data_IF_229484265843
#
_entry.id   IF_229484265843
#
_cell.length_a   1.000
_cell.length_b   1.000
_cell.length_c   1.000
_cell.angle_alpha   90.00
_cell.angle_beta   90.00
_cell.angle_gamma   90.00
#
_symmetry.space_group_name_H-M   'P 1'
#
loop_
_entity.id
_entity.type
_entity.pdbx_description
1 polymer ?
#
# COMPACT_ATOMS: atom_id res chain seq x y z
N UNK A 1 -7.44 17.55 7.81
CA UNK A 1 -7.41 16.62 7.21
C UNK A 1 -5.72 15.63 7.25
N UNK A 2 -4.63 16.27 8.10
CA UNK A 2 -3.32 15.60 8.46
C UNK A 2 -3.56 14.42 9.55
N UNK A 3 -4.50 15.09 10.80
CA UNK A 3 -4.85 13.64 11.87
C UNK A 3 -5.11 12.88 10.84
N UNK A 4 -6.28 12.92 10.24
CA UNK A 4 -6.84 11.40 9.61
C UNK A 4 -6.04 11.03 8.63
N UNK A 5 -5.22 11.14 7.91
CA UNK A 5 -4.29 10.82 7.44
C UNK A 5 -2.78 10.14 7.76
N UNK A 6 -2.73 10.56 8.83
CA UNK A 6 -1.99 10.13 9.85
C UNK A 6 -2.60 8.84 10.61
N UNK A 7 -3.90 8.81 11.10
CA UNK A 7 -4.52 7.63 11.61
C UNK A 7 -5.08 6.59 10.36
N UNK A 8 -5.07 7.15 9.46
CA UNK A 8 -5.87 6.27 7.98
C UNK A 8 -4.77 6.73 6.92
N UNK A 9 -3.96 5.62 6.67
CA UNK A 9 -3.11 6.35 5.76
C UNK A 9 -3.49 6.17 4.39
N UNK A 10 -4.57 5.27 4.12
CA UNK A 10 -5.40 4.70 3.08
C UNK A 10 -6.98 5.49 2.76
N UNK A 11 -6.36 6.61 3.74
CA UNK A 11 -7.85 7.67 3.65
C UNK A 11 -8.36 8.31 2.16
N UNK A 12 -6.98 8.69 1.91
CA UNK A 12 -7.28 9.65 0.82
C UNK A 12 -7.57 8.64 -0.75
N UNK A 13 -7.37 7.50 -0.59
CA UNK A 13 -8.10 6.47 -1.74
C UNK A 13 -9.53 5.88 -1.11
N UNK A 14 -9.56 6.11 0.00
CA UNK A 14 -10.85 5.32 0.29
C UNK A 14 -11.69 6.72 -0.36
N UNK A 15 -11.56 8.49 0.30
CA UNK A 15 -12.29 9.40 -0.35
C UNK A 15 -12.33 9.17 -1.91
N UNK A 16 -11.00 9.01 -2.41
CA UNK A 16 -11.13 9.08 -4.08
C UNK A 16 -11.86 7.64 -4.90
N UNK A 17 -12.09 6.87 -4.14
CA UNK A 17 -12.30 5.64 -4.69
C UNK A 17 -14.16 5.77 -4.49
N UNK A 18 -14.63 6.29 -3.05
CA UNK A 18 -15.95 6.07 -3.22
C UNK A 18 -16.46 7.63 -3.71
N UNK A 19 -15.88 9.03 -3.61
CA UNK A 19 -16.29 10.20 -3.75
C UNK A 19 -16.02 10.91 -4.92
N UNK A 20 -14.56 10.21 -5.36
CA UNK A 20 -13.84 11.11 -6.42
C UNK A 20 -13.24 12.56 -5.69
N UNK A 21 -13.36 12.43 -4.13
CA UNK A 21 -12.38 13.32 -3.43
C UNK A 21 -10.95 13.22 -3.45
N UNK A 22 -9.64 14.01 -3.91
CA UNK A 22 -8.19 13.83 -3.48
C UNK A 22 -7.91 13.66 -5.11
N UNK A 23 -8.79 13.53 -5.91
CA UNK A 23 -7.84 12.14 -7.46
C UNK A 23 -7.55 14.09 -8.07
N UNK A 24 -7.29 15.11 -8.08
CA UNK A 24 -6.85 16.08 -8.85
C UNK A 24 -6.53 17.57 -8.31
N UNK A 25 -5.80 18.07 -8.55
CA UNK A 25 -5.95 19.46 -7.67
C UNK A 25 -6.56 20.69 -7.34
N UNK A 26 -7.77 20.71 -8.21
CA UNK A 26 -8.99 21.40 -7.86
C UNK A 26 -10.40 20.52 -6.87
N UNK A 27 -10.27 19.13 -6.58
CA UNK A 27 -11.01 18.39 -5.92
C UNK A 27 -9.94 17.97 -4.59
N UNK A 28 -8.92 18.08 -4.50
CA UNK A 28 -8.34 17.94 -3.29
C UNK A 28 -8.61 18.25 -2.31
N UNK A 29 -7.86 18.04 -0.97
CA UNK A 29 -8.38 19.26 -0.03
C UNK A 29 -6.31 19.17 0.84
N UNK A 30 -6.68 20.47 1.83
CA UNK A 30 -5.51 20.86 2.41
C UNK A 30 -5.29 19.87 3.48
N UNK A 31 -4.20 19.51 3.73
CA UNK A 31 -3.57 19.14 5.51
C UNK A 31 -4.20 20.24 6.59
N UNK A 32 -4.24 21.38 6.44
CA UNK A 32 -5.43 22.17 7.18
C UNK A 32 -6.57 21.62 7.46
N UNK A 33 -7.14 21.56 5.97
CA UNK A 33 -8.78 21.28 5.98
C UNK A 33 -9.31 20.25 7.59
N UNK A 34 -10.48 20.43 7.73
CA UNK A 34 -11.26 19.39 8.37
C UNK A 34 -11.95 18.59 7.61
N UNK A 35 -12.05 17.21 7.90
CA UNK A 35 -12.98 16.29 7.10
C UNK A 35 -14.12 17.18 7.08
N UNK A 36 -14.86 17.74 8.25
CA UNK A 36 -16.39 18.38 8.08
C UNK A 36 -16.00 19.47 6.86
N UNK A 37 -15.04 20.08 6.66
CA UNK A 37 -14.88 21.25 5.77
C UNK A 37 -14.93 20.49 3.91
N UNK A 38 -13.92 19.53 4.19
CA UNK A 38 -14.04 18.81 2.79
C UNK A 38 -15.42 18.13 2.63
N UNK A 39 -16.27 17.63 3.37
CA UNK A 39 -17.49 16.85 3.18
C UNK A 39 -18.45 17.71 2.72
N UNK A 40 -18.41 19.34 3.13
CA UNK A 40 -19.59 20.43 3.30
C UNK A 40 -19.14 20.57 1.42
N UNK A 41 -18.03 20.85 1.40
CA UNK A 41 -17.03 21.60 -0.01
C UNK A 41 -17.64 20.01 -0.95
N UNK A 42 -17.96 19.21 -0.69
CA UNK A 42 -18.17 17.82 -1.91
C UNK A 42 -19.62 17.35 -1.54
N UNK A 43 -20.74 18.29 -1.66
CA UNK A 43 -22.04 17.88 -2.01
C UNK A 43 -22.61 17.70 -0.61
N UNK A 44 -22.13 18.30 0.42
CA UNK A 44 -22.64 18.28 2.03
C UNK A 44 -22.91 16.77 2.59
N UNK A 45 -21.50 16.27 2.21
CA UNK A 45 -21.80 14.49 2.80
C UNK A 45 -21.49 14.47 4.05
N UNK A 46 -22.01 13.80 4.47
CA UNK A 46 -22.16 13.43 5.95
C UNK A 46 -21.10 12.66 6.21
N UNK A 47 -20.50 13.56 7.43
CA UNK A 47 -18.94 13.16 8.18
C UNK A 47 -19.19 11.57 8.67
N UNK A 48 -20.52 11.78 9.42
CA UNK A 48 -19.97 10.11 10.16
C UNK A 48 -19.82 8.84 8.23
N UNK A 49 -21.29 8.91 7.83
CA UNK A 49 -20.90 8.26 6.84
C UNK A 49 -19.08 8.03 5.95
N UNK A 50 -18.67 9.56 5.65
CA UNK A 50 -17.42 9.84 4.92
C UNK A 50 -16.55 8.74 6.14
N UNK A 51 -16.61 9.14 7.33
CA UNK A 51 -15.30 8.68 8.37
C UNK A 51 -15.80 6.74 8.44
N UNK A 52 -17.13 7.02 8.92
CA UNK A 52 -16.89 5.05 8.67
C UNK A 52 -16.67 4.65 7.56
N UNK A 53 -16.90 5.29 6.35
CA UNK A 53 -16.62 4.28 4.61
C UNK A 53 -14.52 4.70 5.24
N UNK A 54 -13.94 5.71 5.20
CA UNK A 54 -12.62 5.38 5.55
C UNK A 54 -12.05 4.30 6.60
N UNK A 55 -12.85 4.14 7.98
CA UNK A 55 -12.72 3.26 8.79
C UNK A 55 -12.81 1.83 8.02
N UNK A 56 -14.00 1.48 7.66
CA UNK A 56 -13.99 0.05 6.89
C UNK A 56 -12.90 -0.17 5.78
N UNK A 57 -12.77 0.63 4.72
CA UNK A 57 -11.15 0.57 4.42
C UNK A 57 -10.16 0.31 4.97
N UNK A 58 -10.04 1.16 6.19
CA UNK A 58 -8.64 0.96 6.69
C UNK A 58 -8.42 -0.45 7.49
N UNK A 59 -9.54 -1.26 7.79
CA UNK A 59 -10.01 -2.61 7.96
C UNK A 59 -9.70 -3.09 7.08
N UNK A 60 -10.01 -3.31 6.12
CA UNK A 60 -9.64 -4.54 4.61
C UNK A 60 -8.00 -4.20 4.23
N UNK A 61 -7.07 -2.56 4.26
CA UNK A 61 -5.94 -2.35 4.26
C UNK A 61 -5.29 -3.52 5.30
N UNK A 62 -5.34 -2.98 6.78
CA UNK A 62 -4.90 -4.37 7.37
C UNK A 62 -5.19 -5.30 7.50
N UNK A 63 -5.85 -6.03 6.93
CA UNK A 63 -6.34 -7.61 6.30
C UNK A 63 -4.98 -7.91 5.23
N UNK A 64 -4.29 -6.70 4.56
CA UNK A 64 -3.74 -7.42 3.62
C UNK A 64 -2.14 -6.83 3.66
N UNK A 65 -1.82 -6.57 5.08
CA UNK A 65 -0.76 -6.49 5.91
C UNK A 65 0.06 -7.88 6.01
N UNK A 66 1.20 -7.78 5.98
CA UNK A 66 1.87 -9.23 6.72
C UNK A 66 2.86 -8.88 7.68
N UNK A 67 3.63 -9.16 8.54
CA UNK A 67 4.52 -8.83 9.41
C UNK A 67 5.63 -9.01 9.03
N UNK A 68 6.65 -8.37 9.00
CA UNK A 68 8.03 -8.48 8.52
C UNK A 68 8.71 -9.36 9.33
N UNK A 69 8.58 -10.05 10.48
CA UNK A 69 9.38 -11.22 11.21
C UNK A 69 8.10 -12.58 10.57
N UNK A 70 6.90 -12.35 10.43
CA UNK A 70 6.18 -13.34 9.78
C UNK A 70 6.53 -13.42 8.01
N UNK A 71 6.65 -12.65 7.42
CA UNK A 71 7.70 -12.95 6.00
C UNK A 71 8.72 -13.89 6.47
N UNK A 72 9.25 -13.76 7.03
CA UNK A 72 11.04 -14.15 7.17
C UNK A 72 10.52 -15.30 7.72
N UNK A 73 9.36 -16.40 8.32
CA UNK A 73 9.02 -17.41 8.64
C UNK A 73 8.92 -17.81 7.32
N UNK A 74 7.92 -16.85 6.37
CA UNK A 74 7.38 -17.80 5.32
C UNK A 74 8.69 -17.92 3.81
N UNK A 75 9.94 -17.00 4.42
CA UNK A 75 10.95 -17.38 3.32
C UNK A 75 11.85 -18.14 4.00
N UNK A 76 11.74 -18.56 4.98
CA UNK A 76 12.61 -20.08 5.37
C UNK A 76 11.78 -20.95 5.76
N UNK A 77 10.72 -21.40 5.31
CA UNK A 77 9.55 -22.20 4.61
C UNK A 77 9.56 -22.43 3.55
N UNK A 78 10.44 -21.97 2.63
CA UNK A 78 10.49 -21.90 1.13
C UNK A 78 9.30 -21.76 0.31
N UNK A 79 8.32 -20.87 1.38
CA UNK A 79 7.03 -20.96 0.74
C UNK A 79 7.37 -19.78 -0.74
N UNK A 80 6.31 -20.21 -1.52
CA UNK A 80 6.53 -20.17 -3.16
C UNK A 80 5.79 -18.60 -3.11
N UNK A 81 6.86 -17.71 -2.77
CA UNK A 81 5.89 -15.75 -3.13
C UNK A 81 6.52 -15.47 -4.10
N UNK A 82 5.81 -14.45 -4.72
CA UNK A 82 6.15 -13.51 -5.62
C UNK A 82 6.40 -11.60 -4.70
N UNK A 83 7.55 -11.42 -4.38
CA UNK A 83 8.10 -10.49 -4.01
C UNK A 83 8.21 -9.48 -5.37
N UNK A 84 7.22 -8.68 -5.15
CA UNK A 84 6.69 -7.23 -5.75
C UNK A 84 7.51 -6.06 -5.24
N UNK A 85 8.75 -5.33 -5.65
CA UNK A 85 9.46 -3.80 -5.25
C UNK A 85 8.67 -3.06 -6.27
N UNK A 86 7.94 -2.35 -5.43
CA UNK A 86 6.99 -0.73 -6.42
C UNK A 86 8.01 0.48 -6.01
N UNK A 87 8.75 0.44 -5.56
CA UNK A 87 9.77 1.38 -5.58
C UNK A 87 10.65 1.68 -6.82
N UNK A 88 11.26 3.46 -6.45
CA UNK A 88 11.93 3.77 -8.06
C UNK A 88 13.03 2.43 -8.32
N UNK A 89 13.85 2.91 -9.50
CA UNK A 89 15.20 1.87 -9.58
C UNK A 89 16.05 2.16 -9.26
N UNK A 90 16.33 3.51 -8.56
CA UNK A 90 17.55 4.03 -7.84
C UNK A 90 17.43 3.04 -6.22
N UNK A 91 16.24 3.70 -6.11
CA UNK A 91 16.28 3.10 -4.56
C UNK A 91 16.36 1.04 -4.55
N UNK A 92 15.72 0.54 -5.59
CA UNK A 92 15.71 -0.85 -5.95
C UNK A 92 17.22 -1.33 -6.09
N UNK A 93 17.78 -0.91 -7.00
CA UNK A 93 19.44 -0.95 -7.31
C UNK A 93 20.31 -1.01 -5.90
N UNK A 94 19.48 0.18 -5.30
CA UNK A 94 20.76 0.55 -3.96
C UNK A 94 20.65 -0.42 -3.27
N UNK A 95 19.02 -0.76 -2.33
CA UNK A 95 19.18 -1.92 -1.54
C UNK A 95 17.86 -2.69 -1.39
N UNK A 96 17.76 -3.53 -2.11
CA UNK A 96 16.19 -5.12 -1.88
C UNK A 96 16.08 -5.55 -1.17
N UNK A 97 15.32 -6.53 -1.01
CA UNK A 97 14.93 -7.84 -0.28
C UNK A 97 15.50 -8.84 -1.11
N UNK A 98 16.51 -9.72 -0.91
CA UNK A 98 16.76 -10.53 -1.84
C UNK A 98 15.32 -11.62 -2.09
N UNK A 99 15.55 -11.66 -3.54
CA UNK A 99 14.63 -12.32 -3.91
C UNK A 99 13.64 -11.35 -4.62
N UNK A 100 13.32 -10.51 -4.45
CA UNK A 100 12.37 -9.50 -4.85
C UNK A 100 12.90 -8.94 -6.12
N UNK A 101 11.75 -8.67 -7.45
CA UNK A 101 11.55 -8.35 -8.54
C UNK A 101 11.28 -6.89 -8.36
N UNK A 102 11.98 -5.74 -9.04
CA UNK A 102 11.55 -4.74 -9.45
C UNK A 102 9.76 -4.32 -9.92
N UNK A 103 8.80 -3.44 -9.74
CA UNK A 103 7.83 -3.39 -10.79
C UNK A 103 7.85 -2.80 -12.01
N UNK A 104 7.87 -3.38 -13.28
CA UNK A 104 7.54 -2.68 -14.35
C UNK A 104 6.40 -3.37 -15.22
N UNK A 105 6.21 -2.77 -16.34
CA UNK A 105 4.91 -2.63 -17.28
C UNK A 105 5.18 -4.47 -17.51
N UNK A 106 6.51 -5.06 -18.29
CA UNK A 106 6.13 -6.04 -18.49
C UNK A 106 6.07 -7.45 -17.27
N UNK A 107 6.48 -7.13 -16.09
CA UNK A 107 6.43 -7.75 -14.95
C UNK A 107 4.44 -7.51 -14.42
N UNK A 108 4.12 -6.74 -14.50
CA UNK A 108 3.01 -6.42 -13.92
C UNK A 108 1.87 -7.15 -14.90
N UNK A 109 1.92 -7.06 -16.11
CA UNK A 109 1.30 -7.73 -17.40
C UNK A 109 1.49 -9.33 -17.16
N UNK A 110 2.63 -10.27 -16.85
CA UNK A 110 2.90 -11.36 -16.41
C UNK A 110 2.21 -11.59 -14.89
N UNK A 111 2.16 -10.73 -13.54
CA UNK A 111 1.46 -11.05 -12.96
C UNK A 111 0.08 -11.39 -13.03
N UNK A 112 -0.55 -10.27 -13.99
CA UNK A 112 -1.99 -10.39 -14.41
C UNK A 112 -2.18 -11.48 -15.38
N UNK A 113 -1.66 -12.02 -16.13
CA UNK A 113 -1.40 -13.20 -17.20
C UNK A 113 -1.74 -14.44 -16.44
N UNK A 114 -1.23 -14.49 -15.06
CA UNK A 114 -0.61 -15.85 -14.40
C UNK A 114 -1.90 -15.97 -14.01
N UNK A 115 -2.89 -15.10 -13.31
CA UNK A 115 -3.77 -14.74 -12.39
C UNK A 115 -3.77 -15.56 -10.90
N UNK A 116 -4.87 -15.77 -10.30
CA UNK A 116 -4.89 -16.13 -8.85
C UNK A 116 -4.57 -17.61 -8.55
N UNK A 117 -4.50 -18.19 -9.69
CA UNK A 117 -3.92 -19.34 -9.04
C UNK A 117 -2.98 -20.01 -8.80
N UNK A 118 -2.36 -18.66 -8.27
CA UNK A 118 -0.09 -19.36 -8.76
C UNK A 118 0.09 -18.81 -7.07
N UNK A 119 1.57 -18.55 -6.64
CA UNK A 119 1.79 -18.33 -5.66
C UNK A 119 1.50 -16.71 -5.15
N UNK A 120 1.52 -16.70 -3.76
CA UNK A 120 0.71 -15.23 -3.22
C UNK A 120 1.88 -14.03 -3.61
N UNK A 121 1.26 -13.17 -4.10
CA UNK A 121 1.59 -12.06 -4.32
C UNK A 121 2.15 -10.84 -3.07
N UNK A 122 3.45 -10.82 -3.08
CA UNK A 122 3.62 -9.91 -1.88
C UNK A 122 4.06 -8.64 -2.47
N UNK A 123 3.68 -7.51 -1.99
CA UNK A 123 3.55 -5.91 -2.33
C UNK A 123 5.03 -4.96 -1.41
N UNK A 124 6.45 -4.71 -1.80
CA UNK A 124 7.19 -3.83 -1.26
C UNK A 124 6.91 -2.40 -1.60
N UNK A 125 7.54 -1.68 -0.62
CA UNK A 125 7.80 -0.25 -1.02
C UNK A 125 8.65 0.25 0.35
N UNK A 126 8.92 1.72 0.45
CA UNK A 126 9.68 2.10 1.36
C UNK A 126 9.13 1.74 2.51
N UNK A 127 7.34 2.40 2.99
CA UNK A 127 6.80 2.17 4.66
C UNK A 127 5.62 1.60 4.79
N UNK A 128 5.43 1.19 3.67
CA UNK A 128 4.05 0.39 3.61
C UNK A 128 2.78 1.30 3.37
N UNK A 129 2.97 2.46 2.46
CA UNK A 129 2.05 3.51 1.91
C UNK A 129 1.99 3.01 0.41
N UNK A 130 2.62 2.69 -0.34
CA UNK A 130 2.68 2.56 -1.61
C UNK A 130 1.99 1.59 -2.11
N UNK A 131 2.29 0.66 -1.52
CA UNK A 131 2.32 -1.18 -1.63
C UNK A 131 0.50 -1.47 -1.32
N UNK A 132 -0.18 -0.56 -0.68
CA UNK A 132 -1.52 -0.51 -0.25
C UNK A 132 -2.39 -0.18 -1.53
N UNK A 133 -1.51 1.05 -2.38
CA UNK A 133 -2.17 1.20 -3.66
C UNK A 133 -2.13 0.29 -4.75
N UNK A 134 -0.97 -0.19 -5.11
CA UNK A 134 -0.46 -1.08 -6.38
C UNK A 134 -1.46 -2.52 -5.79
N UNK A 135 -1.58 -3.22 -3.80
CA UNK A 135 -2.36 -4.00 -4.18
C UNK A 135 -3.66 -3.45 -4.22
N UNK A 136 -4.22 -2.45 -4.69
CA UNK A 136 -6.15 -2.35 -4.51
C UNK A 136 -5.89 -2.03 -5.87
N UNK A 137 -4.94 -2.31 -7.00
CA UNK A 137 -4.79 -2.19 -8.43
C UNK A 137 -5.00 -3.64 -8.69
N UNK A 138 -4.09 -4.46 -8.61
CA UNK A 138 -4.17 -6.03 -8.23
C UNK A 138 -5.28 -6.47 -7.72
N UNK A 139 -6.10 -6.47 -6.80
CA UNK A 139 -7.28 -6.97 -6.16
C UNK A 139 -8.17 -6.51 -7.14
N UNK A 140 -8.26 -5.25 -7.92
CA UNK A 140 -9.67 -4.68 -8.95
C UNK A 140 -9.39 -5.56 -10.26
N UNK A 141 -8.11 -5.99 -10.17
CA UNK A 141 -7.97 -6.99 -12.01
C UNK A 141 -8.10 -8.29 -11.65
N UNK A 142 -8.55 -8.91 -10.09
CA UNK A 142 -8.85 -10.40 -9.95
C UNK A 142 -7.80 -10.88 -8.93
N UNK A 143 -6.88 -10.94 -8.96
CA UNK A 143 -6.04 -11.38 -7.88
C UNK A 143 -6.45 -11.14 -6.97
N UNK A 144 -6.69 -12.33 -6.00
CA UNK A 144 -7.10 -12.72 -4.80
C UNK A 144 -5.89 -12.94 -3.73
N UNK A 145 -4.95 -13.40 -3.63
CA UNK A 145 -3.71 -13.06 -2.71
C UNK A 145 -2.69 -12.84 -3.05
N UNK A 146 -2.76 -11.24 -2.73
CA UNK A 146 -2.35 -9.92 -2.12
C UNK A 146 -1.48 -9.30 -0.88
N UNK A 147 -0.77 -9.41 -0.66
CA UNK A 147 -0.25 -8.97 0.76
C UNK A 147 0.86 -7.91 0.37
N UNK A 148 0.81 -6.84 1.56
CA UNK A 148 1.94 -5.85 1.67
C UNK A 148 2.64 -6.05 3.03
N UNK A 149 4.10 -6.00 3.06
CA UNK A 149 5.07 -5.68 3.80
C UNK A 149 4.25 -4.67 4.33
N UNK A 150 4.10 -5.11 5.93
CA UNK A 150 3.61 -3.94 7.23
C UNK A 150 5.15 -3.00 7.22
N UNK A 151 4.94 -1.55 6.50
CA UNK A 151 6.26 -0.78 6.84
C UNK A 151 7.19 -1.02 5.87
N UNK A 152 6.91 -1.37 5.03
CA UNK A 152 7.93 -1.49 4.26
C UNK A 152 9.37 -2.14 4.09
N UNK A 153 10.31 -1.92 3.29
CA UNK A 153 11.62 -2.78 3.53
C UNK A 153 12.09 -1.78 4.57
N UNK A 154 11.57 -0.13 5.06
CA UNK A 154 12.51 -0.07 6.31
C UNK A 154 11.76 -1.25 6.97
N UNK A 155 11.09 -1.45 7.46
CA UNK A 155 10.71 -1.65 9.12
C UNK A 155 11.46 -3.18 8.70
N UNK A 156 11.20 -4.04 7.77
CA UNK A 156 12.02 -5.02 7.38
C UNK A 156 13.85 -5.05 7.77
N UNK A 157 14.46 -3.79 7.40
CA UNK A 157 15.88 -3.64 7.61
C UNK A 157 16.02 -3.37 9.13
N UNK A 158 14.82 -3.00 9.79
CA UNK A 158 14.81 -2.88 11.60
C UNK A 158 14.74 -3.92 11.96
N UNK A 159 13.36 -5.03 11.57
CA UNK A 159 13.08 -6.20 12.60
C UNK A 159 13.48 -7.26 12.24
N UNK A 160 14.08 -7.21 10.67
CA UNK A 160 14.30 -8.92 10.35
C UNK A 160 15.93 -9.00 9.73
N UNK A 161 16.41 -7.72 8.92
CA UNK A 161 17.87 -7.97 8.40
C UNK A 161 18.59 -6.68 8.86
N UNK A 162 18.82 -6.11 9.49
CA UNK A 162 19.84 -5.38 10.34
C UNK A 162 21.23 -4.77 9.25
N UNK A 163 20.97 -5.81 8.55
CA UNK A 163 22.30 -4.86 7.38
C UNK A 163 22.16 -4.89 6.23
N UNK A 164 20.65 -4.36 5.82
CA UNK A 164 19.83 -3.83 4.54
C UNK A 164 19.99 -2.68 5.26
N UNK A 165 21.02 -1.41 4.55
CA UNK A 165 21.15 -0.12 5.09
C UNK A 165 19.63 0.44 4.70
N UNK A 166 18.74 1.60 5.82
CA UNK A 166 18.23 2.10 5.95
C UNK A 166 18.32 3.71 5.27
N UNK A 167 17.09 4.38 4.61
CA UNK A 167 17.62 5.20 3.77
C UNK A 167 16.30 6.50 4.15
N UNK A 168 16.72 7.56 4.27
CA UNK A 168 14.95 8.38 4.16
C UNK A 168 15.21 9.14 2.40
N UNK A 169 13.44 9.45 2.06
CA UNK A 169 13.32 9.71 1.34
C UNK A 169 13.50 11.43 1.36
N UNK A 170 13.97 12.65 1.06
CA UNK A 170 14.27 13.82 1.16
C UNK A 170 12.61 14.59 1.17
#
# INVERSE_FOLDING_TARGET
>A
MREVLEAFPGAQRALFRRYHIGGCASCGFQPTETLEQVCRRNHELSVDDVLEHIRTSHEQDTKLLIEPKELAEWLKQEKSIRMLDVRSREEFEAVHIEGAIMMSQPVMQQILAEGTNTRPLLIIDHQGRQALDAAAYFLGHGLTNVRCLRGGIDAWSQEVDPKLPRYRLG
#
